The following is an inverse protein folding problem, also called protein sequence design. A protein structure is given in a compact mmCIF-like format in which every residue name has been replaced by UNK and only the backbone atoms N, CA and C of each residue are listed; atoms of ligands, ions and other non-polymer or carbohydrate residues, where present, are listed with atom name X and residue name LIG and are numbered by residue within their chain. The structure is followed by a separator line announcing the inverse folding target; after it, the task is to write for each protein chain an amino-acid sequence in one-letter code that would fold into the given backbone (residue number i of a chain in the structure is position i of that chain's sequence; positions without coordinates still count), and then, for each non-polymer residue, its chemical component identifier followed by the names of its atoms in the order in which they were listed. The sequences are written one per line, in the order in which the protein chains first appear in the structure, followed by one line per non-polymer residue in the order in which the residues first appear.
data_IF_160229624936
#
_entry.id   IF_160229624936
#
_cell.length_a   1.000
_cell.length_b   1.000
_cell.length_c   1.000
_cell.angle_alpha   90.00
_cell.angle_beta   90.00
_cell.angle_gamma   90.00
#
_symmetry.space_group_name_H-M   'P 1'
#
loop_
_entity.id
_entity.type
_entity.pdbx_description
1 polymer ?
#
# COMPACT_ATOMS: atom_id res chain seq x y z
N UNK A 1 45.96 -29.44 2.87
CA UNK A 1 46.85 -30.11 2.44
C UNK A 1 47.98 -29.48 1.06
N UNK A 2 49.73 -29.32 1.59
CA UNK A 2 50.15 -28.60 1.05
C UNK A 2 50.94 -29.23 0.07
N UNK A 3 50.93 -28.41 -1.29
CA UNK A 3 51.86 -28.37 -2.67
C UNK A 3 52.16 -27.30 -3.39
N UNK A 4 54.17 -28.09 -2.22
CA UNK A 4 55.07 -27.54 -2.66
C UNK A 4 55.57 -27.93 -4.25
N UNK A 5 55.46 -26.38 -4.50
CA UNK A 5 56.05 -26.69 -5.90
C UNK A 5 57.68 -25.95 -5.93
N UNK A 6 58.12 -26.73 -5.68
CA UNK A 6 59.58 -26.66 -5.48
C UNK A 6 60.06 -26.08 -7.32
N UNK A 7 60.51 -25.09 -8.14
CA UNK A 7 60.87 -24.87 -9.53
C UNK A 7 62.48 -25.40 -9.33
N UNK A 8 62.49 -26.31 -10.22
CA UNK A 8 63.76 -27.07 -10.31
C UNK A 8 64.75 -26.12 -10.76
N UNK A 9 65.53 -25.81 -9.89
CA UNK A 9 67.64 -24.87 -10.13
C UNK A 9 68.09 -26.91 -10.83
N UNK A 10 68.29 -26.69 -12.24
CA UNK A 10 69.35 -27.23 -13.07
C UNK A 10 69.73 -26.00 -13.76
N UNK A 11 70.64 -25.17 -12.80
CA UNK A 11 71.80 -24.43 -13.26
C UNK A 11 72.83 -25.49 -13.70
N UNK A 12 72.99 -26.33 -14.41
CA UNK A 12 74.21 -27.07 -14.52
C UNK A 12 74.63 -25.93 -15.19
N UNK A 13 75.97 -25.05 -14.65
CA UNK A 13 76.90 -24.42 -15.39
C UNK A 13 77.68 -25.56 -14.91
N UNK A 14 78.44 -26.26 -16.09
CA UNK A 14 79.53 -27.19 -16.24
C UNK A 14 80.33 -26.34 -15.09
N UNK A 15 81.19 -27.71 -13.91
CA UNK A 15 82.20 -27.45 -13.16
C UNK A 15 83.55 -26.59 -14.32
N UNK A 16 84.25 -25.71 -13.44
CA UNK A 16 85.61 -25.13 -14.09
C UNK A 16 86.36 -25.90 -14.45
N UNK A 17 86.30 -27.09 -13.93
CA UNK A 17 87.45 -28.04 -14.15
C UNK A 17 86.99 -29.08 -15.35
N UNK A 18 85.43 -29.30 -15.35
CA UNK A 18 84.64 -29.97 -16.81
C UNK A 18 85.08 -29.08 -17.90
N UNK A 19 84.76 -27.82 -18.10
CA UNK A 19 84.68 -26.98 -19.29
C UNK A 19 86.19 -27.14 -19.58
N UNK A 20 87.20 -26.71 -18.92
CA UNK A 20 88.68 -26.82 -19.19
C UNK A 20 88.89 -28.05 -19.74
N UNK A 21 88.90 -28.97 -19.38
CA UNK A 21 89.07 -30.18 -19.80
C UNK A 21 88.97 -30.99 -21.26
N UNK A 22 87.61 -30.25 -20.97
CA UNK A 22 86.70 -30.72 -22.11
C UNK A 22 87.29 -29.94 -23.75
N UNK A 23 87.95 -28.32 -23.72
CA UNK A 23 88.54 -27.56 -24.10
C UNK A 23 89.90 -27.65 -24.83
N UNK A 24 90.55 -28.41 -23.89
CA UNK A 24 92.03 -28.26 -24.15
C UNK A 24 92.35 -29.77 -23.70
N UNK A 25 93.09 -30.30 -24.99
CA UNK A 25 92.99 -31.88 -25.66
C UNK A 25 94.29 -31.83 -26.16
N UNK A 26 94.91 -30.72 -26.84
CA UNK A 26 96.41 -31.19 -27.48
C UNK A 26 97.40 -30.02 -27.56
N UNK A 27 98.39 -30.08 -27.54
CA UNK A 27 99.31 -28.82 -27.77
C UNK A 27 99.46 -27.43 -28.68
N UNK A 28 98.18 -27.64 -29.83
CA UNK A 28 97.78 -26.81 -30.91
C UNK A 28 96.94 -26.32 -30.05
N UNK A 29 95.89 -26.07 -29.11
CA UNK A 29 94.72 -26.00 -28.42
C UNK A 29 95.50 -24.83 -27.33
N UNK A 30 97.00 -25.18 -27.10
CA UNK A 30 97.50 -23.69 -26.21
C UNK A 30 97.79 -22.65 -26.89
N UNK A 31 97.47 -23.03 -28.58
CA UNK A 31 97.43 -21.11 -29.55
C UNK A 31 95.60 -20.75 -28.86
N UNK A 32 94.71 -21.18 -28.48
CA UNK A 32 94.04 -20.86 -28.45
C UNK A 32 93.06 -20.68 -26.98
N UNK A 33 94.25 -21.03 -26.16
CA UNK A 33 94.06 -20.96 -24.84
C UNK A 33 93.62 -19.09 -24.46
N UNK A 34 94.22 -18.49 -25.25
CA UNK A 34 93.94 -16.91 -24.87
C UNK A 34 92.43 -16.43 -25.03
N UNK A 35 91.94 -16.65 -25.99
CA UNK A 35 90.38 -16.74 -26.69
C UNK A 35 89.46 -18.19 -26.09
N UNK A 36 89.61 -19.07 -25.27
CA UNK A 36 89.08 -19.77 -24.41
C UNK A 36 89.04 -19.21 -23.20
N UNK A 37 90.14 -18.22 -22.57
CA UNK A 37 89.58 -17.71 -21.30
C UNK A 37 89.00 -16.40 -21.49
N UNK A 38 89.55 -15.68 -22.62
CA UNK A 38 88.55 -14.28 -22.68
C UNK A 38 87.06 -14.77 -23.16
N UNK A 39 86.40 -15.89 -23.55
CA UNK A 39 85.21 -16.73 -23.72
C UNK A 39 84.94 -16.86 -22.11
N UNK A 40 85.64 -17.47 -20.97
CA UNK A 40 85.27 -17.78 -19.44
C UNK A 40 84.87 -16.44 -18.73
N UNK A 41 86.09 -15.48 -19.11
CA UNK A 41 85.53 -14.58 -18.39
C UNK A 41 84.39 -13.31 -18.95
N UNK A 42 84.10 -13.70 -19.95
CA UNK A 42 82.93 -13.02 -20.60
C UNK A 42 81.77 -13.62 -20.03
N UNK A 43 81.89 -15.14 -19.71
CA UNK A 43 80.54 -15.62 -19.21
C UNK A 43 80.47 -15.41 -17.67
N UNK A 44 81.62 -15.69 -17.45
CA UNK A 44 81.61 -14.86 -16.19
C UNK A 44 81.14 -14.09 -15.62
N UNK A 45 81.43 -12.96 -16.74
CA UNK A 45 80.59 -11.27 -15.60
C UNK A 45 79.28 -11.22 -16.49
N UNK A 46 79.23 -12.41 -17.46
CA UNK A 46 77.26 -12.15 -17.68
C UNK A 46 76.78 -12.74 -16.83
N UNK A 47 77.18 -13.95 -15.94
CA UNK A 47 76.86 -15.07 -15.09
C UNK A 47 76.44 -13.84 -13.94
N UNK A 48 77.68 -12.92 -13.36
CA UNK A 48 77.33 -12.08 -12.41
C UNK A 48 76.70 -11.41 -12.81
N UNK A 49 76.17 -10.44 -13.80
CA UNK A 49 75.67 -9.61 -13.97
C UNK A 49 73.93 -10.13 -13.87
N UNK A 50 73.79 -11.46 -14.67
CA UNK A 50 72.54 -12.27 -14.36
C UNK A 50 72.29 -12.73 -12.94
N UNK A 51 73.07 -13.18 -12.13
CA UNK A 51 72.69 -12.97 -10.64
C UNK A 51 72.42 -11.67 -9.69
N UNK A 52 73.04 -10.65 -10.35
CA UNK A 52 73.08 -9.11 -9.60
C UNK A 52 70.99 -8.51 -10.30
N UNK A 53 70.98 -8.99 -11.81
CA UNK A 53 69.36 -9.07 -11.96
C UNK A 53 68.63 -9.39 -11.74
N UNK A 54 69.02 -10.65 -11.24
CA UNK A 54 68.17 -11.68 -10.86
C UNK A 54 67.67 -11.25 -9.10
N UNK A 55 68.65 -10.90 -8.29
CA UNK A 55 68.24 -10.19 -7.20
C UNK A 55 67.59 -9.29 -7.14
N UNK A 56 68.09 -8.63 -8.06
CA UNK A 56 67.38 -6.83 -7.90
C UNK A 56 65.75 -7.56 -8.22
N UNK A 57 65.56 -8.26 -9.37
CA UNK A 57 64.05 -8.15 -9.51
C UNK A 57 63.39 -8.92 -8.77
N UNK A 58 64.14 -9.81 -7.64
CA UNK A 58 63.27 -10.95 -6.71
C UNK A 58 63.34 -9.86 -5.62
N UNK A 59 64.30 -9.09 -5.35
CA UNK A 59 64.09 -7.81 -4.40
C UNK A 59 62.72 -7.11 -4.59
N UNK A 60 62.62 -6.16 -6.01
CA UNK A 60 61.60 -5.86 -6.37
C UNK A 60 60.78 -6.48 -6.37
N UNK A 61 60.00 -7.88 -6.58
CA UNK A 61 58.67 -8.51 -6.79
C UNK A 61 58.55 -8.83 -5.15
N UNK A 62 59.49 -8.98 -4.33
CA UNK A 62 59.03 -9.22 -2.62
C UNK A 62 58.62 -8.20 -2.46
N UNK A 63 58.71 -6.85 -2.71
CA UNK A 63 58.49 -5.33 -2.06
C UNK A 63 57.03 -4.85 -2.46
N UNK A 64 57.09 -5.70 -4.16
CA UNK A 64 55.90 -5.29 -4.75
C UNK A 64 54.78 -6.22 -3.64
N UNK A 65 55.02 -7.24 -3.32
CA UNK A 65 53.96 -8.37 -2.89
C UNK A 65 53.42 -7.87 -1.65
N UNK A 66 54.73 -7.39 -0.75
CA UNK A 66 54.30 -7.00 1.00
C UNK A 66 53.50 -5.91 0.63
N UNK A 67 53.88 -4.06 -0.52
CA UNK A 67 52.84 -3.42 -0.88
C UNK A 67 51.21 -3.68 -1.02
N UNK A 68 51.52 -4.86 -2.05
CA UNK A 68 50.46 -4.86 -2.49
C UNK A 68 49.44 -6.06 -1.08
N UNK A 69 49.81 -6.80 -0.22
CA UNK A 69 49.14 -7.24 0.59
C UNK A 69 48.91 -6.71 1.75
N UNK A 70 49.59 -5.75 2.11
CA UNK A 70 49.21 -4.45 2.67
C UNK A 70 47.65 -3.58 2.08
N UNK A 71 48.02 -3.17 0.82
CA UNK A 71 47.19 -2.28 0.58
C UNK A 71 45.26 -3.29 0.34
N UNK A 72 45.83 -4.42 0.07
CA UNK A 72 44.25 -5.65 0.13
C UNK A 72 44.07 -5.73 1.60
N UNK A 73 44.42 -5.82 2.71
CA UNK A 73 44.70 -5.66 3.97
C UNK A 73 43.49 -4.31 4.32
N UNK A 74 44.44 -2.99 3.66
CA UNK A 74 43.46 -1.60 3.98
C UNK A 74 42.23 -2.12 3.50
N UNK A 75 42.15 -2.46 2.54
CA UNK A 75 40.59 -2.46 1.68
C UNK A 75 39.67 -3.35 2.45
N UNK A 76 40.13 -4.52 3.12
CA UNK A 76 39.28 -5.30 3.15
C UNK A 76 38.99 -4.79 4.68
N UNK A 77 39.80 -4.31 5.47
CA UNK A 77 39.32 -3.65 6.57
C UNK A 77 38.42 -2.48 6.57
N UNK A 78 38.54 -1.37 5.57
CA UNK A 78 38.02 -0.57 4.99
C UNK A 78 36.13 -0.64 4.69
N UNK A 79 36.40 -1.99 4.22
CA UNK A 79 35.24 -2.30 3.36
C UNK A 79 34.24 -3.36 4.68
N UNK A 80 34.79 -3.72 5.59
CA UNK A 80 34.36 -3.90 6.90
C UNK A 80 33.29 -3.11 7.70
N UNK A 81 34.38 -1.67 7.63
CA UNK A 81 33.50 -1.02 8.45
C UNK A 81 32.88 -0.40 7.47
N UNK A 82 32.43 -0.43 6.34
CA UNK A 82 31.42 0.23 5.77
C UNK A 82 30.60 -0.39 6.07
N UNK A 83 30.68 -1.80 5.77
CA UNK A 83 29.71 -2.85 5.95
C UNK A 83 29.00 -3.35 7.57
N UNK A 84 29.90 -2.69 8.60
CA UNK A 84 28.99 -2.21 9.69
C UNK A 84 28.47 -1.24 9.70
N UNK A 85 28.70 0.21 9.12
CA UNK A 85 27.85 1.01 9.31
C UNK A 85 26.53 1.15 8.23
N UNK A 86 26.45 0.39 7.62
CA UNK A 86 25.36 -0.03 6.50
C UNK A 86 24.45 -0.89 7.03
N UNK A 87 24.87 -2.14 8.08
CA UNK A 87 24.05 -2.59 8.83
C UNK A 87 23.37 -1.70 9.94
N UNK A 88 24.25 -0.93 10.82
CA UNK A 88 23.90 -0.11 11.56
C UNK A 88 22.50 0.86 11.40
N UNK A 89 22.84 1.37 10.04
CA UNK A 89 21.79 2.03 9.48
C UNK A 89 20.48 1.51 9.26
N UNK A 90 20.99 0.47 8.02
CA UNK A 90 19.58 -0.65 8.28
C UNK A 90 18.69 -0.89 9.31
N UNK A 91 19.26 -0.79 10.68
CA UNK A 91 18.77 -1.51 11.50
C UNK A 91 17.78 -0.39 12.36
N UNK A 92 18.74 0.74 12.26
CA UNK A 92 18.07 2.37 13.00
C UNK A 92 16.54 2.35 11.41
N UNK A 93 16.61 2.33 10.23
CA UNK A 93 15.94 2.49 9.20
C UNK A 93 14.41 1.76 9.23
N UNK A 94 15.01 0.45 9.77
CA UNK A 94 13.68 -0.72 10.09
C UNK A 94 13.63 -0.63 11.06
N UNK A 95 13.89 -0.13 12.17
CA UNK A 95 13.14 0.00 13.87
C UNK A 95 12.94 1.48 14.08
N UNK A 96 12.87 2.25 13.18
CA UNK A 96 11.88 3.71 12.88
C UNK A 96 10.47 3.56 13.22
N UNK A 97 9.61 2.76 14.54
CA UNK A 97 8.52 2.54 14.11
C UNK A 97 7.99 3.92 14.35
N UNK A 98 8.23 5.13 14.25
CA UNK A 98 7.95 6.58 14.47
C UNK A 98 6.90 6.51 13.14
N UNK A 99 7.55 5.90 11.97
CA UNK A 99 6.78 6.23 10.48
C UNK A 99 5.38 5.11 11.05
N UNK A 100 5.83 4.07 10.84
CA UNK A 100 4.24 3.02 11.41
C UNK A 100 3.36 3.29 12.36
N UNK A 101 3.67 4.55 13.15
CA UNK A 101 3.07 4.36 14.22
C UNK A 101 2.50 6.00 14.08
N UNK A 102 2.72 6.82 13.25
CA UNK A 102 2.24 7.92 12.53
C UNK A 102 1.38 7.61 12.01
N UNK A 103 1.54 6.56 10.51
CA UNK A 103 0.31 5.95 9.91
C UNK A 103 -0.97 5.12 10.54
N UNK A 104 -0.09 4.28 11.72
CA UNK A 104 -1.32 4.00 12.37
C UNK A 104 -2.73 4.94 13.03
N UNK A 105 -1.94 5.60 13.72
CA UNK A 105 -2.37 6.86 14.23
C UNK A 105 -3.25 7.87 12.82
N UNK A 106 -2.89 7.98 12.09
CA UNK A 106 -3.64 8.88 10.89
C UNK A 106 -4.87 7.45 10.46
N UNK A 107 -4.59 6.55 10.15
CA UNK A 107 -5.81 5.46 9.74
C UNK A 107 -6.71 5.15 11.09
N UNK A 108 -6.54 5.36 12.09
CA UNK A 108 -7.50 5.38 12.96
C UNK A 108 -8.29 6.58 13.24
N UNK A 109 -8.06 7.64 12.65
CA UNK A 109 -8.22 9.21 12.96
C UNK A 109 -9.65 9.25 11.78
N UNK A 110 -8.82 8.66 10.56
CA UNK A 110 -9.50 8.42 9.44
C UNK A 110 -10.61 7.74 9.35
N UNK A 111 -10.78 6.42 10.25
CA UNK A 111 -11.44 5.73 10.46
C UNK A 111 -12.64 6.62 11.58
N UNK A 112 -12.27 7.31 12.41
CA UNK A 112 -13.12 7.82 12.84
C UNK A 112 -13.97 9.05 12.38
N UNK A 113 -13.41 9.60 11.44
CA UNK A 113 -13.99 10.77 10.56
C UNK A 113 -14.93 10.17 9.70
N UNK A 114 -14.73 8.70 8.98
CA UNK A 114 -15.84 8.19 8.18
C UNK A 114 -17.35 8.10 8.92
N UNK A 115 -16.72 7.57 10.11
CA UNK A 115 -18.01 6.99 10.74
C UNK A 115 -18.01 8.49 11.46
N UNK A 116 -18.10 9.75 11.66
CA UNK A 116 -18.45 10.63 12.07
C UNK A 116 -19.58 11.50 10.81
N UNK A 117 -18.73 11.40 9.50
CA UNK A 117 -19.48 11.50 8.30
C UNK A 117 -21.14 11.08 8.19
N UNK A 118 -20.64 9.54 8.32
CA UNK A 118 -21.89 8.78 8.11
C UNK A 118 -22.42 9.11 9.41
N UNK A 119 -22.06 8.92 10.61
CA UNK A 119 -23.16 9.26 12.00
C UNK A 119 -23.94 11.06 11.43
N UNK A 120 -23.12 12.21 10.76
CA UNK A 120 -23.80 13.36 10.30
C UNK A 120 -24.74 13.04 9.30
N UNK A 121 -24.78 12.56 8.20
CA UNK A 121 -24.86 11.76 7.41
C UNK A 121 -26.38 11.73 7.96
N UNK A 122 -26.77 10.99 8.98
CA UNK A 122 -27.64 10.09 9.13
C UNK A 122 -28.65 11.22 9.88
N UNK A 123 -27.85 12.12 10.56
CA UNK A 123 -28.62 12.91 11.72
C UNK A 123 -29.06 14.02 10.73
N UNK A 124 -28.54 14.49 9.37
CA UNK A 124 -29.37 15.46 8.76
C UNK A 124 -30.38 14.60 8.15
N UNK A 125 -30.58 13.92 7.16
CA UNK A 125 -31.99 12.59 6.67
C UNK A 125 -33.10 12.80 7.98
N UNK A 126 -32.32 12.48 9.37
CA UNK A 126 -33.78 12.56 10.12
C UNK A 126 -34.13 13.28 10.90
N UNK A 127 -33.37 14.62 10.02
CA UNK A 127 -34.12 16.20 10.32
C UNK A 127 -34.55 16.49 9.45
N UNK A 128 -34.19 16.06 8.13
CA UNK A 128 -35.23 16.27 7.00
C UNK A 128 -36.50 15.43 7.26
N UNK A 129 -36.35 14.43 7.68
CA UNK A 129 -37.68 13.35 7.73
C UNK A 129 -38.40 13.91 8.69
N UNK A 130 -38.26 14.20 9.85
CA UNK A 130 -38.93 15.21 11.16
C UNK A 130 -39.38 16.21 10.50
N UNK A 131 -39.14 17.28 9.83
CA UNK A 131 -39.27 18.22 8.85
C UNK A 131 -40.53 18.18 8.72
N UNK A 132 -40.47 16.88 7.32
CA UNK A 132 -41.57 17.12 6.34
C UNK A 132 -42.55 16.31 7.04
N UNK A 133 -42.53 15.03 8.20
CA UNK A 133 -43.10 15.07 8.90
C UNK A 133 -44.44 16.20 10.01
N UNK A 134 -43.71 17.43 10.59
CA UNK A 134 -44.26 18.21 11.28
C UNK A 134 -44.57 19.06 10.07
N UNK A 135 -44.16 19.28 8.85
CA UNK A 135 -45.10 20.15 7.73
C UNK A 135 -46.46 19.24 7.39
N UNK A 136 -46.10 17.70 6.72
CA UNK A 136 -47.40 17.19 6.68
C UNK A 136 -48.25 16.93 7.74
N UNK A 137 -48.16 16.96 8.86
CA UNK A 137 -49.05 17.35 10.19
C UNK A 137 -49.86 18.61 10.75
N UNK A 138 -49.38 19.94 10.13
CA UNK A 138 -49.27 21.02 9.70
C UNK A 138 -50.45 20.89 9.01
N UNK A 139 -50.58 20.47 7.45
CA UNK A 139 -51.43 20.73 6.69
C UNK A 139 -52.46 20.09 6.23
N UNK A 140 -52.51 18.76 7.06
CA UNK A 140 -53.11 17.93 6.95
C UNK A 140 -54.84 17.94 6.52
N UNK A 141 -55.40 19.04 7.73
CA UNK A 141 -56.42 19.41 7.88
C UNK A 141 -56.95 21.10 6.56
N UNK A 142 -55.82 21.29 5.86
CA UNK A 142 -56.37 22.64 5.09
C UNK A 142 -55.79 22.42 3.95
N UNK A 143 -54.98 21.30 3.29
CA UNK A 143 -54.22 20.64 2.30
C UNK A 143 -54.12 19.47 2.15
N UNK A 144 -55.03 18.51 2.30
CA UNK A 144 -54.71 17.38 1.94
C UNK A 144 -54.45 16.84 0.73
N UNK A 145 -53.85 17.52 -0.64
CA UNK A 145 -53.30 16.98 -1.19
C UNK A 145 -51.58 17.52 -1.28
N UNK A 146 -51.48 18.51 -0.83
CA UNK A 146 -50.02 18.68 -0.28
C UNK A 146 -49.51 17.70 1.27
N UNK A 147 -50.24 17.78 1.83
CA UNK A 147 -50.16 16.47 2.95
C UNK A 147 -49.75 15.47 2.43
N UNK A 148 -50.85 15.34 1.40
CA UNK A 148 -50.46 13.45 0.65
C UNK A 148 -48.81 13.54 -0.55
N UNK A 149 -48.50 14.72 -0.84
CA UNK A 149 -47.24 15.03 -1.38
C UNK A 149 -46.34 14.74 -0.49
N UNK A 150 -46.71 15.13 1.02
CA UNK A 150 -44.96 15.42 1.49
C UNK A 150 -44.97 14.31 2.67
N UNK A 151 -46.47 13.08 2.10
CA UNK A 151 -46.23 11.87 3.05
C UNK A 151 -45.66 11.05 1.83
N UNK A 152 -45.60 11.26 0.42
CA UNK A 152 -44.91 10.40 -0.29
C UNK A 152 -43.75 10.42 -0.03
N UNK A 153 -43.33 11.54 -0.30
CA UNK A 153 -41.90 12.16 0.02
C UNK A 153 -40.93 11.81 1.03
N UNK A 154 -41.48 11.39 2.07
CA UNK A 154 -40.99 11.05 3.22
C UNK A 154 -40.59 9.47 3.10
N UNK A 155 -41.96 8.65 2.92
CA UNK A 155 -42.00 7.14 2.20
C UNK A 155 -41.03 6.75 1.42
N UNK A 156 -40.67 7.78 0.45
CA UNK A 156 -39.64 7.14 -0.78
C UNK A 156 -38.56 7.43 -0.25
N UNK A 157 -38.17 8.61 0.93
CA UNK A 157 -37.17 8.48 1.88
C UNK A 157 -36.74 7.32 2.60
N UNK A 158 -37.84 6.84 3.17
CA UNK A 158 -37.76 5.56 4.12
C UNK A 158 -37.67 4.50 3.09
N UNK A 159 -37.98 4.60 1.90
CA UNK A 159 -37.73 3.00 1.15
C UNK A 159 -36.51 3.08 0.78
N UNK A 160 -35.84 4.66 0.28
CA UNK A 160 -34.42 4.45 -0.53
C UNK A 160 -33.40 4.18 0.92
N UNK A 161 -33.86 4.12 2.18
CA UNK A 161 -32.38 3.86 3.37
C UNK A 161 -32.68 2.45 3.79
N UNK A 162 -33.87 1.75 3.50
CA UNK A 162 -34.16 0.18 3.43
C UNK A 162 -32.85 -0.39 2.51
N UNK A 163 -33.12 0.32 1.26
CA UNK A 163 -32.44 -0.19 0.09
C UNK A 163 -30.74 0.15 0.17
N UNK A 164 -30.61 1.11 0.91
CA UNK A 164 -28.95 1.42 1.09
C UNK A 164 -28.04 1.11 2.55
N UNK A 165 -29.37 0.37 3.07
CA UNK A 165 -29.09 -0.54 4.51
C UNK A 165 -27.89 -1.80 3.89
N UNK A 166 -28.62 -2.36 3.08
CA UNK A 166 -27.23 -3.57 2.72
C UNK A 166 -26.40 -3.50 1.94
N UNK A 167 -26.35 -1.88 1.24
CA UNK A 167 -25.10 -1.64 1.00
C UNK A 167 -24.14 -1.20 1.81
N UNK A 168 -24.32 -0.93 3.11
CA UNK A 168 -24.06 -0.53 4.23
C UNK A 168 -23.30 -1.48 5.35
N UNK A 169 -23.69 -2.71 4.79
CA UNK A 169 -23.34 -3.41 6.08
C UNK A 169 -24.08 -3.16 7.59
N UNK A 170 -25.64 -3.08 7.71
CA UNK A 170 -26.34 -2.95 8.44
C UNK A 170 -26.03 -1.82 9.80
N UNK A 171 -25.16 -0.63 9.14
CA UNK A 171 -24.53 0.41 10.03
C UNK A 171 -25.95 1.48 11.24
N UNK A 172 -27.09 1.13 10.53
CA UNK A 172 -28.14 1.67 11.00
C UNK A 172 -29.40 1.13 10.99
N UNK A 173 -30.09 0.42 12.04
CA UNK A 173 -31.15 -0.78 12.18
C UNK A 173 -32.13 0.01 12.67
N UNK A 174 -31.56 1.26 14.23
CA UNK A 174 -32.45 1.91 14.83
C UNK A 174 -33.04 2.74 13.93
N UNK A 175 -32.26 3.68 12.53
CA UNK A 175 -32.48 4.54 12.28
C UNK A 175 -34.06 4.15 11.22
N UNK A 176 -33.56 3.16 10.37
CA UNK A 176 -35.02 2.26 9.58
C UNK A 176 -35.89 2.26 10.73
N UNK A 177 -35.77 1.33 11.79
CA UNK A 177 -37.05 1.49 12.68
C UNK A 177 -37.92 2.52 12.97
N UNK A 178 -36.86 3.44 12.87
CA UNK A 178 -37.81 5.23 13.76
C UNK A 178 -38.29 5.29 12.59
N UNK A 179 -38.10 5.75 11.26
CA UNK A 179 -38.50 6.07 10.25
C UNK A 179 -39.67 5.28 9.66
N UNK A 180 -39.32 3.86 9.70
CA UNK A 180 -40.55 3.87 9.68
C UNK A 180 -41.67 3.52 10.09
N UNK A 181 -41.68 3.50 11.73
CA UNK A 181 -42.65 3.84 12.26
C UNK A 181 -43.20 5.07 12.36
N UNK A 182 -42.57 6.13 12.08
CA UNK A 182 -43.00 7.50 11.76
C UNK A 182 -43.71 8.11 10.60
N UNK A 183 -43.36 6.84 9.29
CA UNK A 183 -44.12 6.28 8.46
C UNK A 183 -45.54 5.45 8.09
N UNK A 184 -45.45 4.62 9.03
CA UNK A 184 -46.97 4.61 9.89
C UNK A 184 -47.39 5.49 10.62
N UNK A 185 -47.15 6.29 11.42
CA UNK A 185 -47.74 6.93 12.15
C UNK A 185 -48.05 8.05 11.31
N UNK A 186 -47.55 8.39 10.66
CA UNK A 186 -48.32 9.31 9.31
C UNK A 186 -49.28 9.54 8.69
N UNK A 187 -49.21 7.84 7.98
CA UNK A 187 -50.32 6.66 7.48
C UNK A 187 -51.38 6.65 8.02
N UNK A 188 -50.99 6.55 9.70
CA UNK A 188 -52.30 6.54 11.02
C UNK A 188 -53.48 7.74 10.91
N UNK A 189 -52.34 9.11 10.74
CA UNK A 189 -52.81 10.03 11.35
C UNK A 189 -53.75 10.61 10.02
N UNK A 190 -53.44 10.57 8.73
CA UNK A 190 -53.73 11.02 7.49
C UNK A 190 -54.99 10.11 7.16
N UNK A 191 -55.05 8.45 7.34
CA UNK A 191 -56.18 7.93 7.16
C UNK A 191 -57.46 8.44 8.20
N UNK A 192 -56.96 8.61 9.15
CA UNK A 192 -57.94 9.06 10.25
C UNK A 192 -58.63 10.24 9.81
N UNK A 193 -58.13 11.46 9.35
CA UNK A 193 -58.42 12.86 9.13
C UNK A 193 -58.99 12.54 7.77
N UNK A 194 -58.55 11.80 6.42
CA UNK A 194 -59.21 11.78 5.81
C UNK A 194 -60.80 10.85 5.36
N UNK A 195 -60.41 9.39 6.56
CA UNK A 195 -61.77 8.98 7.09
C UNK A 195 -62.54 9.64 7.65
N UNK A 196 -62.31 10.59 8.81
CA UNK A 196 -62.84 11.55 9.67
C UNK A 196 -63.69 12.56 8.37
N UNK A 197 -63.46 12.90 7.07
CA UNK A 197 -64.15 13.64 6.69
C UNK A 197 -65.25 13.34 5.50
N UNK A 198 -64.48 11.86 5.11
CA UNK A 198 -65.34 11.31 4.43
C UNK A 198 -66.85 10.84 5.41
N UNK A 199 -66.76 10.16 6.08
CA UNK A 199 -67.96 9.95 7.10
C UNK A 199 -68.49 11.45 7.28
N UNK A 200 -67.91 12.41 7.54
CA UNK A 200 -68.72 13.86 8.12
C UNK A 200 -69.44 14.13 6.08
N UNK A 201 -69.24 13.06 5.06
CA UNK A 201 -69.85 13.98 3.63
C UNK A 201 -71.07 12.28 3.82
N UNK A 202 -70.61 11.52 4.45
CA UNK A 202 -71.56 10.58 4.21
C UNK A 202 -72.79 10.38 5.05
N UNK A 203 -72.30 11.16 6.38
CA UNK A 203 -73.71 11.52 7.31
C UNK A 203 -74.41 12.88 6.65
N UNK A 204 -73.33 14.06 6.60
CA UNK A 204 -74.44 14.70 5.63
C UNK A 204 -75.48 14.07 4.16
N UNK A 205 -75.02 13.28 3.57
CA UNK A 205 -76.03 12.54 3.01
C UNK A 205 -76.80 11.64 3.09
N UNK A 206 -76.75 11.68 4.55
CA UNK A 206 -77.93 10.39 5.62
C UNK A 206 -77.82 9.06 4.98
N UNK A 207 -76.22 8.72 4.42
CA UNK A 207 -75.82 7.35 4.46
C UNK A 207 -75.68 6.66 5.26
N UNK A 208 -75.87 4.90 5.36
CA UNK A 208 -77.03 4.42 4.52
C UNK A 208 -78.38 4.48 4.60
N UNK A 209 -78.81 5.47 4.74
CA UNK A 209 -80.43 5.61 5.04
C UNK A 209 -81.28 5.38 3.94
N UNK A 210 -82.82 5.42 4.02
CA UNK A 210 -83.49 5.55 3.32
C UNK A 210 -83.83 6.73 2.91
N UNK A 211 -83.68 7.98 3.63
CA UNK A 211 -83.70 9.08 3.19
C UNK A 211 -82.37 9.98 2.66
N UNK A 212 -81.62 8.94 1.42
CA UNK A 212 -80.58 9.68 0.75
C UNK A 212 -80.61 10.81 0.18
N UNK A 213 -79.80 11.60 0.49
CA UNK A 213 -79.48 13.08 -0.47
C UNK A 213 -78.71 13.13 -0.95
N UNK A 214 -78.79 13.07 -2.34
CA UNK A 214 -77.80 12.75 -3.32
C UNK A 214 -77.87 14.68 -3.67
N UNK A 215 -77.04 15.08 -3.46
CA UNK A 215 -76.68 16.56 -4.50
C UNK A 215 -75.24 16.79 -4.83
N UNK A 216 -74.89 17.09 -6.23
CA UNK A 216 -73.62 17.12 -7.25
C UNK A 216 -72.54 17.86 -5.90
N UNK A 217 -72.94 18.56 -5.22
CA UNK A 217 -71.96 18.99 -4.60
C UNK A 217 -71.45 18.17 -3.48
N UNK A 218 -72.38 17.69 -3.00
CA UNK A 218 -72.11 15.90 -2.11
C UNK A 218 -71.40 15.21 -2.61
N UNK A 219 -71.61 14.67 -3.86
CA UNK A 219 -70.65 13.36 -4.62
C UNK A 219 -69.77 13.80 -5.33
N UNK A 220 -69.14 15.05 -5.13
CA UNK A 220 -67.98 15.62 -5.37
C UNK A 220 -67.31 15.64 -4.48
N UNK A 221 -67.63 16.08 -3.60
CA UNK A 221 -66.68 16.37 -1.54
C UNK A 221 -66.53 14.19 -1.77
N UNK A 222 -68.10 13.45 -1.65
CA UNK A 222 -67.29 12.56 -1.15
C UNK A 222 -66.27 11.46 -2.54
N UNK A 223 -66.53 11.85 -3.83
CA UNK A 223 -65.27 11.24 -4.28
C UNK A 223 -63.98 11.77 -4.24
N UNK A 224 -63.67 13.11 -3.55
CA UNK A 224 -62.70 13.86 -3.69
C UNK A 224 -61.91 13.17 -2.49
N UNK A 225 -62.60 12.82 -1.51
CA UNK A 225 -61.88 12.21 0.19
C UNK A 225 -61.91 11.01 -0.12
N UNK A 226 -62.42 10.56 -1.32
CA UNK A 226 -62.72 8.94 -1.56
C UNK A 226 -61.54 8.26 -2.23
N UNK A 227 -61.09 9.31 -3.39
CA UNK A 227 -59.82 9.55 -4.48
C UNK A 227 -58.84 9.78 -3.36
N UNK A 228 -58.64 10.73 -1.84
CA UNK A 228 -57.66 11.20 -1.57
C UNK A 228 -57.45 9.68 -1.03
N UNK A 229 -58.11 8.81 -0.47
CA UNK A 229 -57.90 7.74 0.60
C UNK A 229 -57.53 6.29 -0.13
N UNK A 230 -57.80 6.68 -1.68
CA UNK A 230 -57.48 5.43 -2.75
C UNK A 230 -55.70 6.06 -2.82
N UNK A 231 -55.70 7.02 -2.92
CA UNK A 231 -53.86 7.38 -3.37
C UNK A 231 -53.31 7.09 -2.36
N UNK A 232 -53.64 7.22 -1.08
CA UNK A 232 -52.96 7.20 0.23
C UNK A 232 -52.96 5.30 0.35
N UNK A 233 -53.29 4.55 -0.04
CA UNK A 233 -53.48 2.66 -0.41
C UNK A 233 -52.43 2.63 -1.49
N UNK A 234 -52.18 3.38 -2.26
CA UNK A 234 -50.92 3.31 -3.47
C UNK A 234 -49.37 2.62 -2.74
N UNK A 235 -48.88 1.78 -3.93
CA UNK A 235 -47.87 1.26 -2.78
C UNK A 235 -46.26 2.17 -2.38
#
# INVERSE_FOLDING_TARGET
MARRVTPGRRSTTPSMTEYLNENIQTVADLQSLDSLLESLQKQQELQKQQLREAEEILSKATEASKQHTETVRRRAEAFNEQQNDIDRRLVEVTQSKSSDEATRKFEASMEKLGRLEIAKGYMELLGRVNRISEDTLSVIQWSPNDALSLYSEVRALASSLVSVQVAAEGAAPHLIDYTTKLVGSLKDALQKEYSGKLRAVLEKMKWPSKELQVDDALVRQWADWFELLLRLQEP
#
